data_IF_952683588149
#
_entry.id   IF_952683588149
#
_cell.length_a   1.000
_cell.length_b   1.000
_cell.length_c   1.000
_cell.angle_alpha   90.00
_cell.angle_beta   90.00
_cell.angle_gamma   90.00
#
_symmetry.space_group_name_H-M   'P 1'
#
loop_
_entity.id
_entity.type
_entity.pdbx_description
1 polymer ?
#
# COMPACT_ATOMS: atom_id res chain seq x y z
N UNK A 1 2.91 -6.38 -7.02
CA UNK A 1 3.16 -5.25 -8.47
C UNK A 1 5.01 -5.23 -8.65
N UNK A 2 5.83 -5.38 -9.79
CA UNK A 2 7.18 -5.15 -9.82
C UNK A 2 7.34 -3.66 -9.65
N UNK A 3 8.69 -3.87 -9.24
CA UNK A 3 9.62 -2.03 -8.77
C UNK A 3 10.86 -2.60 -9.59
N UNK A 4 10.95 -1.93 -11.14
CA UNK A 4 12.23 -1.90 -11.71
C UNK A 4 12.85 -1.00 -11.03
N UNK A 5 14.25 -1.09 -10.43
CA UNK A 5 15.04 -0.52 -10.20
C UNK A 5 16.33 -0.21 -10.63
N UNK A 6 16.83 0.92 -11.12
CA UNK A 6 17.58 1.35 -11.88
C UNK A 6 17.96 0.06 -12.89
N UNK A 7 16.81 -0.32 -13.52
CA UNK A 7 17.19 -1.02 -14.38
C UNK A 7 15.51 -1.35 -15.56
N UNK A 8 15.87 -1.35 -16.93
CA UNK A 8 15.21 -1.31 -17.79
C UNK A 8 14.48 -2.78 -18.13
N UNK A 9 12.95 -3.18 -17.92
CA UNK A 9 12.01 -4.16 -17.75
C UNK A 9 12.66 -4.55 -19.33
N UNK A 10 13.01 -4.07 -20.09
CA UNK A 10 13.15 -4.80 -21.43
C UNK A 10 14.23 -5.94 -21.23
N UNK A 11 15.27 -5.99 -20.71
CA UNK A 11 16.43 -6.19 -19.94
C UNK A 11 15.83 -7.33 -19.39
N UNK A 12 14.83 -7.65 -18.58
CA UNK A 12 14.02 -8.77 -17.95
C UNK A 12 13.50 -9.18 -18.86
N UNK A 13 12.88 -8.69 -19.97
CA UNK A 13 11.87 -9.29 -20.86
C UNK A 13 12.37 -10.10 -21.75
N UNK A 14 13.42 -9.56 -22.50
CA UNK A 14 14.03 -10.17 -23.56
C UNK A 14 15.35 -11.32 -22.84
N UNK A 15 15.36 -11.08 -21.54
CA UNK A 15 16.69 -11.50 -20.89
C UNK A 15 18.46 -11.08 -21.56
N UNK A 16 17.78 -9.57 -21.80
CA UNK A 16 19.10 -9.45 -21.89
C UNK A 16 19.92 -8.57 -21.65
N UNK A 17 21.12 -7.87 -22.17
CA UNK A 17 22.16 -6.93 -21.37
C UNK A 17 22.69 -7.65 -20.08
N UNK A 18 23.16 -6.47 -18.93
CA UNK A 18 24.00 -7.21 -17.88
C UNK A 18 22.77 -8.07 -17.02
N UNK A 19 21.06 -8.51 -16.86
CA UNK A 19 20.54 -9.38 -16.59
C UNK A 19 20.51 -10.58 -17.22
N UNK A 20 20.92 -10.10 -18.65
CA UNK A 20 20.76 -11.18 -19.34
C UNK A 20 21.74 -12.52 -19.53
N UNK A 21 23.13 -11.56 -19.41
CA UNK A 21 24.47 -12.03 -18.76
C UNK A 21 24.22 -13.14 -17.71
N UNK A 22 23.71 -12.79 -16.81
CA UNK A 22 23.76 -13.35 -15.00
C UNK A 22 22.87 -14.32 -15.16
N UNK A 23 21.58 -14.23 -15.86
CA UNK A 23 20.55 -15.09 -16.51
C UNK A 23 21.41 -16.15 -16.93
N UNK A 24 21.89 -16.24 -17.92
CA UNK A 24 22.20 -17.18 -18.68
C UNK A 24 23.50 -17.93 -17.99
N UNK A 25 24.14 -17.13 -17.19
CA UNK A 25 25.04 -18.29 -16.20
C UNK A 25 24.49 -19.02 -14.99
N UNK A 26 22.99 -18.85 -14.85
CA UNK A 26 22.54 -19.16 -13.55
C UNK A 26 21.81 -20.46 -14.35
N UNK A 27 21.18 -20.40 -15.81
CA UNK A 27 20.98 -21.40 -16.18
C UNK A 27 21.89 -22.62 -16.85
N UNK A 28 23.07 -22.28 -16.76
CA UNK A 28 24.04 -23.48 -16.57
C UNK A 28 23.71 -24.73 -16.49
N UNK A 29 22.72 -25.21 -15.17
CA UNK A 29 23.26 -26.52 -14.43
C UNK A 29 21.41 -26.83 -14.48
N UNK A 30 20.90 -26.23 -15.31
CA UNK A 30 19.63 -26.04 -15.33
C UNK A 30 19.09 -27.16 -16.53
N UNK A 31 17.35 -27.72 -16.40
CA UNK A 31 17.32 -28.16 -17.66
C UNK A 31 16.38 -27.18 -18.63
N UNK A 32 16.88 -27.64 -19.71
CA UNK A 32 15.74 -26.91 -20.86
C UNK A 32 14.29 -26.22 -20.73
N UNK A 33 13.14 -27.46 -19.78
CA UNK A 33 12.16 -27.16 -19.53
C UNK A 33 12.21 -26.09 -18.17
N UNK A 34 12.98 -26.22 -17.21
CA UNK A 34 12.77 -25.38 -16.17
C UNK A 34 13.16 -23.88 -16.89
N UNK A 35 14.22 -24.00 -17.71
CA UNK A 35 14.69 -22.60 -18.02
C UNK A 35 13.51 -21.63 -18.54
N UNK A 36 12.80 -22.30 -20.55
CA UNK A 36 12.13 -21.84 -20.86
C UNK A 36 10.44 -21.85 -20.10
N UNK A 37 10.25 -22.79 -20.26
CA UNK A 37 8.58 -22.93 -19.58
C UNK A 37 8.07 -22.13 -18.62
N UNK A 38 9.48 -22.18 -17.41
CA UNK A 38 9.25 -21.44 -16.10
C UNK A 38 9.83 -20.29 -15.93
N UNK A 39 10.81 -20.50 -16.52
CA UNK A 39 11.95 -19.06 -15.93
C UNK A 39 11.72 -18.30 -16.78
N UNK A 40 12.18 -18.17 -18.11
CA UNK A 40 11.62 -16.94 -19.10
C UNK A 40 10.46 -16.75 -18.96
N UNK A 41 9.59 -17.69 -19.06
CA UNK A 41 7.97 -17.14 -19.35
C UNK A 41 7.56 -16.38 -18.17
N UNK A 42 8.02 -16.85 -16.63
CA UNK A 42 7.94 -15.50 -15.84
C UNK A 42 8.58 -14.45 -15.92
N UNK A 43 9.67 -14.11 -15.92
CA UNK A 43 10.43 -13.28 -16.71
C UNK A 43 9.81 -12.28 -17.16
N UNK A 44 9.37 -12.91 -18.40
CA UNK A 44 8.57 -12.31 -19.29
C UNK A 44 6.83 -11.87 -18.89
N UNK A 45 6.54 -12.45 -18.10
CA UNK A 45 5.65 -12.20 -17.08
C UNK A 45 5.12 -10.94 -16.47
N UNK A 46 6.19 -10.92 -15.61
CA UNK A 46 6.68 -9.94 -14.97
C UNK A 46 6.89 -8.70 -15.73
N UNK A 47 7.45 -8.55 -16.39
CA UNK A 47 8.10 -7.90 -17.61
C UNK A 47 7.23 -6.88 -17.81
N UNK A 48 6.06 -7.59 -18.95
CA UNK A 48 4.99 -7.05 -19.28
C UNK A 48 4.00 -6.60 -18.28
N UNK A 49 4.18 -6.75 -16.99
CA UNK A 49 3.22 -6.14 -16.31
C UNK A 49 3.09 -4.98 -15.63
N UNK A 50 2.38 -4.18 -15.52
CA UNK A 50 2.79 -2.23 -14.98
C UNK A 50 3.18 -2.51 -13.53
N UNK A 51 3.99 -1.46 -13.13
CA UNK A 51 4.76 -1.49 -12.25
C UNK A 51 5.71 0.12 -11.87
N UNK A 52 6.43 0.00 -11.21
CA UNK A 52 6.91 1.07 -10.74
C UNK A 52 8.61 1.27 -11.67
N UNK A 53 8.95 2.05 -11.84
CA UNK A 53 10.53 2.51 -12.90
C UNK A 53 11.18 3.52 -12.13
N UNK A 54 12.33 3.36 -11.18
CA UNK A 54 12.55 4.16 -10.49
C UNK A 54 13.58 4.80 -11.38
N UNK A 55 13.64 5.22 -12.53
CA UNK A 55 14.47 6.22 -13.62
C UNK A 55 13.18 7.66 -13.58
N UNK A 56 12.00 6.68 -13.34
CA UNK A 56 10.43 7.94 -13.36
C UNK A 56 10.15 9.28 -12.04
N UNK A 57 11.13 8.62 -11.29
CA UNK A 57 11.17 9.38 -9.46
C UNK A 57 12.48 9.79 -9.49
N UNK A 58 12.22 11.27 -9.20
CA UNK A 58 13.34 12.32 -8.61
C UNK A 58 13.77 12.31 -7.11
N UNK A 59 13.20 11.17 -6.59
CA UNK A 59 13.39 10.73 -5.39
C UNK A 59 12.84 9.75 -4.71
N UNK A 60 13.61 8.91 -4.15
CA UNK A 60 13.53 7.56 -4.04
C UNK A 60 12.94 7.24 -2.80
N UNK A 61 12.65 8.07 -1.95
CA UNK A 61 11.77 7.99 -0.24
C UNK A 61 10.23 8.68 -0.80
N UNK A 62 10.17 8.83 -1.85
CA UNK A 62 8.60 9.37 -2.76
C UNK A 62 7.96 8.68 -3.36
N UNK A 63 9.16 7.79 -4.66
CA UNK A 63 8.79 6.17 -5.11
C UNK A 63 8.25 5.55 -3.41
N UNK A 64 8.91 5.15 -2.56
CA UNK A 64 8.69 4.07 -1.91
C UNK A 64 7.05 4.53 -0.63
N UNK A 65 6.85 5.36 -0.76
CA UNK A 65 5.51 5.95 -0.08
C UNK A 65 4.79 5.92 -0.83
N UNK A 66 4.80 5.97 -2.39
CA UNK A 66 3.55 5.79 -3.23
C UNK A 66 3.10 4.57 -3.42
N UNK A 67 4.67 3.94 -3.45
CA UNK A 67 4.39 1.74 -3.69
C UNK A 67 3.55 1.34 -2.30
N UNK A 68 3.85 1.86 -1.03
CA UNK A 68 3.29 1.70 0.11
C UNK A 68 2.00 1.96 0.36
N UNK A 69 1.64 3.38 -0.13
CA UNK A 69 0.04 3.37 -0.27
C UNK A 69 -0.54 3.10 -1.33
N UNK A 70 -0.15 2.74 -2.13
CA UNK A 70 -0.92 2.19 -3.55
C UNK A 70 -1.09 0.21 -3.26
N UNK A 71 0.11 -0.54 -2.24
CA UNK A 71 -0.47 -1.70 -1.67
C UNK A 71 -1.29 -1.48 -0.51
N UNK A 72 -1.38 -0.38 0.12
CA UNK A 72 -2.37 -0.24 1.54
C UNK A 72 -3.48 -0.12 0.75
N UNK A 73 -3.78 1.06 -0.14
CA UNK A 73 -5.10 0.92 -0.71
C UNK A 73 -5.66 -0.38 -0.92
N UNK A 74 -5.17 -1.12 -1.92
CA UNK A 74 -5.27 -2.47 -2.51
C UNK A 74 -5.68 -3.56 -0.93
N UNK A 75 -5.18 -3.00 -0.16
CA UNK A 75 -5.12 -4.20 1.23
C UNK A 75 -6.44 -3.53 1.82
N UNK A 76 -6.45 -1.95 1.80
CA UNK A 76 -7.95 -1.25 2.37
C UNK A 76 -9.29 -1.79 1.60
N UNK A 77 -8.76 -1.86 0.53
CA UNK A 77 -10.53 -2.17 -0.02
C UNK A 77 -10.83 -3.81 0.35
N UNK A 78 -9.94 -4.08 1.08
CA UNK A 78 -10.30 -4.88 2.23
C UNK A 78 -10.84 -5.03 3.40
N UNK A 79 -10.40 -4.16 3.43
CA UNK A 79 -10.57 -3.82 5.57
C UNK A 79 -11.81 -3.85 6.28
N UNK A 80 -12.48 -4.56 7.11
CA UNK A 80 -13.18 -5.15 7.31
C UNK A 80 -13.95 -3.78 8.02
N UNK A 81 -15.26 -3.37 7.90
CA UNK A 81 -16.45 -3.20 7.89
C UNK A 81 -17.15 -2.92 9.33
N UNK A 82 -15.92 -3.22 10.38
CA UNK A 82 -16.10 -3.16 11.98
C UNK A 82 -16.92 -2.36 12.10
N UNK A 83 -16.36 -0.80 11.32
CA UNK A 83 -17.73 0.52 11.93
C UNK A 83 -19.10 0.35 11.40
N UNK A 84 -19.42 -0.28 10.46
CA UNK A 84 -20.93 0.00 9.90
C UNK A 84 -21.69 -0.96 11.17
N UNK A 85 -21.39 -2.12 11.77
CA UNK A 85 -22.08 -2.23 13.08
C UNK A 85 -22.63 -1.59 13.86
N UNK A 86 -22.28 -0.02 14.22
CA UNK A 86 -22.25 0.80 15.35
C UNK A 86 -23.50 1.65 15.38
N UNK A 87 -24.44 1.08 15.74
CA UNK A 87 -25.56 2.12 15.42
C UNK A 87 -25.72 3.84 16.70
N UNK A 88 -26.13 4.24 15.74
CA UNK A 88 -25.64 6.09 16.60
C UNK A 88 -24.34 6.55 16.28
N UNK A 89 -23.02 5.97 15.90
CA UNK A 89 -22.03 6.08 16.03
C UNK A 89 -21.83 7.95 15.12
N UNK A 90 -22.48 7.70 14.06
CA UNK A 90 -22.28 9.14 13.46
C UNK A 90 -22.69 10.24 13.92
N UNK A 91 -23.90 10.14 14.61
CA UNK A 91 -24.23 11.46 14.46
C UNK A 91 -23.62 11.84 16.61
N UNK A 92 -22.64 10.74 16.94
CA UNK A 92 -21.14 11.23 18.05
C UNK A 92 -20.30 11.83 17.52
N UNK A 93 -19.79 11.27 15.44
CA UNK A 93 -18.87 11.76 15.25
C UNK A 93 -19.16 13.26 14.96
N UNK A 94 -20.63 13.59 14.44
CA UNK A 94 -21.13 14.86 13.89
C UNK A 94 -20.83 15.77 15.51
N UNK A 95 -21.18 15.76 16.12
CA UNK A 95 -21.12 15.94 17.29
C UNK A 95 -19.56 16.41 17.69
N UNK A 96 -19.03 15.27 17.72
CA UNK A 96 -17.38 15.66 18.16
C UNK A 96 -16.50 16.52 16.92
N UNK A 97 -16.49 16.41 15.60
CA UNK A 97 -16.15 17.12 14.41
C UNK A 97 -16.07 18.66 14.84
N UNK A 98 -17.91 18.96 15.47
CA UNK A 98 -17.91 20.76 15.73
C UNK A 98 -16.95 21.01 16.57
N UNK A 99 -16.67 19.96 17.70
CA UNK A 99 -16.05 20.48 18.95
C UNK A 99 -14.51 20.39 18.94
N UNK A 100 -14.05 19.96 17.52
CA UNK A 100 -12.65 19.57 17.52
C UNK A 100 -12.03 20.73 16.57
N UNK A 101 -13.41 21.32 15.62
CA UNK A 101 -12.83 22.06 14.86
C UNK A 101 -11.32 22.09 14.10
N UNK A 102 -11.27 20.97 13.39
CA UNK A 102 -10.08 20.37 12.64
C UNK A 102 -8.95 21.49 11.59
N UNK A 103 -10.03 22.28 11.37
CA UNK A 103 -9.12 23.44 10.56
C UNK A 103 -8.77 24.92 11.30
N UNK A 104 -8.95 24.93 12.44
CA UNK A 104 -8.73 26.15 13.23
C UNK A 104 -7.00 25.72 13.77
N UNK A 105 -6.34 26.46 13.74
CA UNK A 105 -5.03 26.65 14.05
C UNK A 105 -4.97 26.71 15.58
N UNK A 106 -5.78 26.23 16.40
CA UNK A 106 -5.99 26.48 18.16
C UNK A 106 -5.86 25.16 18.60
N UNK A 107 -4.95 24.84 19.66
CA UNK A 107 -4.86 23.64 20.38
C UNK A 107 -6.07 23.43 21.39
N UNK A 108 -6.73 22.13 20.79
CA UNK A 108 -8.41 22.00 21.53
C UNK A 108 -7.83 20.86 22.43
N UNK A 109 -8.48 21.12 23.65
CA UNK A 109 -8.77 19.36 24.41
C UNK A 109 -9.97 18.93 24.38
N UNK A 110 -10.22 17.80 23.98
CA UNK A 110 -11.86 17.59 24.18
C UNK A 110 -12.28 16.06 24.74
N UNK A 111 -12.95 16.19 25.93
CA UNK A 111 -13.20 14.99 26.88
C UNK A 111 -13.98 14.24 26.54
N UNK A 112 -14.35 12.95 26.51
CA UNK A 112 -15.69 12.17 26.69
C UNK A 112 -15.73 11.68 27.84
N UNK A 113 -16.95 12.06 28.30
CA UNK A 113 -17.20 11.25 29.91
C UNK A 113 -19.03 10.63 29.88
N UNK A 114 -18.92 9.94 30.84
CA UNK A 114 -20.18 8.95 30.96
C UNK A 114 -20.09 7.75 31.49
N UNK A 115 -21.21 6.68 31.76
CA UNK A 115 -20.84 5.88 32.72
C UNK A 115 -19.83 4.54 31.99
N UNK A 116 -19.91 3.57 32.71
CA UNK A 116 -19.20 2.49 32.27
C UNK A 116 -20.05 1.62 31.31
N UNK A 117 -19.38 1.18 29.92
CA UNK A 117 -19.96 0.55 28.94
C UNK A 117 -20.52 0.89 28.02
N UNK A 118 -20.73 2.76 28.03
CA UNK A 118 -21.80 3.39 27.33
C UNK A 118 -20.87 3.62 26.09
N UNK A 119 -19.88 2.93 25.23
CA UNK A 119 -18.88 3.01 24.34
C UNK A 119 -18.31 4.33 24.62
N UNK A 120 -17.81 5.27 25.11
CA UNK A 120 -16.61 6.03 24.97
C UNK A 120 -15.35 5.96 24.00
N UNK A 121 -15.00 4.52 24.42
CA UNK A 121 -13.46 3.88 23.79
C UNK A 121 -13.70 3.63 22.35
N UNK A 122 -14.75 3.10 22.01
CA UNK A 122 -15.28 2.68 20.83
C UNK A 122 -15.53 3.91 19.92
N UNK A 123 -16.02 5.21 20.73
CA UNK A 123 -16.41 6.11 19.83
C UNK A 123 -14.91 6.56 19.67
N UNK A 124 -14.29 7.06 20.56
CA UNK A 124 -12.34 7.62 20.44
C UNK A 124 -12.02 6.92 19.34
N UNK A 125 -12.30 5.56 19.05
CA UNK A 125 -11.75 4.70 18.28
C UNK A 125 -11.86 4.61 17.23
N UNK A 126 -13.29 5.19 16.44
CA UNK A 126 -13.67 5.00 15.10
C UNK A 126 -13.25 6.65 14.89
N UNK A 127 -13.46 7.80 15.62
CA UNK A 127 -13.22 8.70 15.46
C UNK A 127 -11.66 8.96 14.68
N UNK A 128 -10.86 8.56 15.73
CA UNK A 128 -9.38 8.29 15.60
C UNK A 128 -8.90 7.62 14.01
N UNK A 129 -9.75 6.41 13.63
CA UNK A 129 -9.82 5.84 12.25
C UNK A 129 -10.31 6.90 10.99
N UNK A 130 -10.95 7.57 11.14
CA UNK A 130 -11.34 8.63 10.29
C UNK A 130 -10.26 9.87 10.28
N UNK A 131 -10.01 10.49 11.27
CA UNK A 131 -8.57 11.20 10.78
C UNK A 131 -7.71 11.08 10.40
N UNK A 132 -7.15 9.57 11.16
CA UNK A 132 -5.47 9.13 10.59
C UNK A 132 -5.38 8.77 9.53
N UNK A 133 -6.19 8.84 8.29
CA UNK A 133 -6.18 8.93 7.10
C UNK A 133 -5.27 10.03 6.48
#
# INVERSE_FOLDING_TARGET
IPVFYRLDPSHVRKQTGAFGKIFEETCKNQTEEVIIIQWRRALTDVANTLGYHSVNWGNEAAMVEEIANDVLDKLLLTSSKDSENFVGIEDHLAKLSVLLQLDAEEVRMVGLWGSSGIGKTTIARVLFQRLSR
#
